data_IF_149340216362
#
_entry.id   IF_149340216362
#
_cell.length_a   1.000
_cell.length_b   1.000
_cell.length_c   1.000
_cell.angle_alpha   90.00
_cell.angle_beta   90.00
_cell.angle_gamma   90.00
#
_symmetry.space_group_name_H-M   'P 1'
#
loop_
_entity.id
_entity.type
_entity.pdbx_description
1 polymer ?
#
# COMPACT_ATOMS: atom_id res chain seq x y z
N UNK A 1 19.23 -20.55 6.76
CA UNK A 1 19.51 -19.47 6.55
C UNK A 1 18.02 -18.61 6.18
N UNK A 2 18.35 -17.35 6.51
CA UNK A 2 16.90 -16.70 6.64
C UNK A 2 16.71 -16.17 5.17
N UNK A 3 15.18 -16.11 4.87
CA UNK A 3 14.55 -16.08 3.78
C UNK A 3 14.80 -14.49 3.47
N UNK A 4 15.19 -13.72 2.84
CA UNK A 4 15.15 -13.09 1.77
C UNK A 4 13.85 -12.14 0.99
N UNK A 5 13.23 -11.58 0.98
CA UNK A 5 12.49 -10.64 0.32
C UNK A 5 12.82 -10.10 -0.92
N UNK A 6 12.26 -10.33 -2.42
CA UNK A 6 12.72 -10.08 -3.06
C UNK A 6 11.95 -8.96 -4.10
N UNK A 7 10.47 -8.95 -4.05
CA UNK A 7 9.42 -7.71 -4.60
C UNK A 7 8.53 -7.61 -3.68
N UNK A 8 8.15 -6.24 -3.17
CA UNK A 8 7.95 -5.78 -1.71
C UNK A 8 6.77 -4.72 -3.03
N UNK A 9 5.38 -4.73 -2.10
CA UNK A 9 4.27 -4.22 -2.81
C UNK A 9 3.72 -3.70 -0.77
N UNK A 10 3.96 -1.93 -1.70
CA UNK A 10 2.96 -1.25 -0.52
C UNK A 10 1.91 -0.56 -1.47
N UNK A 11 0.67 -0.42 -0.68
CA UNK A 11 -0.39 -0.16 -0.83
C UNK A 11 -0.72 1.40 -0.39
N UNK A 12 -0.72 2.37 -1.21
CA UNK A 12 -0.83 3.76 -0.55
C UNK A 12 -2.29 4.75 -0.87
N UNK A 13 -2.79 5.37 0.07
CA UNK A 13 -3.98 5.92 -0.11
C UNK A 13 -4.26 7.34 0.08
N UNK A 14 -2.75 7.66 0.75
CA UNK A 14 -2.68 8.92 1.44
C UNK A 14 -2.77 9.42 2.65
N UNK A 15 -3.36 8.20 3.48
CA UNK A 15 -3.88 8.13 5.12
C UNK A 15 -2.31 7.99 5.54
N UNK A 16 -2.26 8.44 6.66
CA UNK A 16 -1.40 8.38 8.02
C UNK A 16 -0.83 6.78 8.28
N UNK A 17 -1.70 6.50 7.66
CA UNK A 17 -1.12 4.61 8.36
C UNK A 17 -0.35 3.81 6.40
N UNK A 18 -1.16 4.70 5.71
CA UNK A 18 -0.08 4.08 4.16
C UNK A 18 1.28 5.12 4.09
N UNK A 19 1.23 5.86 4.97
CA UNK A 19 2.93 6.48 5.07
C UNK A 19 3.85 5.87 5.81
N UNK A 20 2.99 5.34 7.14
CA UNK A 20 3.74 4.31 7.77
C UNK A 20 3.78 3.43 7.20
N UNK A 21 2.95 2.41 6.13
CA UNK A 21 3.30 1.50 5.87
C UNK A 21 4.38 1.50 4.41
N UNK A 22 4.19 2.59 3.50
CA UNK A 22 5.37 3.16 2.62
C UNK A 22 7.01 3.04 3.76
N UNK A 23 6.94 3.92 4.62
CA UNK A 23 7.94 4.07 5.19
C UNK A 23 8.68 2.39 6.02
N UNK A 24 7.82 2.19 6.20
CA UNK A 24 8.57 0.65 6.62
C UNK A 24 8.87 -0.07 5.48
N UNK A 25 7.90 -0.26 4.36
CA UNK A 25 8.55 -0.98 3.24
C UNK A 25 9.62 -0.57 2.46
N UNK A 26 9.89 0.82 2.75
CA UNK A 26 11.35 1.59 2.23
C UNK A 26 12.55 1.09 3.19
N UNK A 27 12.19 0.88 4.42
CA UNK A 27 13.54 0.24 5.18
C UNK A 27 13.66 -1.69 5.20
N UNK A 28 12.55 -1.78 4.78
CA UNK A 28 12.50 -3.59 4.48
C UNK A 28 13.04 -3.81 3.01
N UNK A 29 12.93 -2.62 1.80
CA UNK A 29 13.47 -2.92 0.92
C UNK A 29 14.77 -2.43 0.59
N UNK A 30 15.38 -1.63 1.16
CA UNK A 30 16.44 -1.56 1.63
C UNK A 30 17.74 -2.78 2.01
N UNK A 31 17.18 -3.07 3.06
CA UNK A 31 17.36 -4.40 3.75
C UNK A 31 17.73 -5.51 2.94
N UNK A 32 16.87 -6.03 2.26
CA UNK A 32 16.70 -6.85 1.55
C UNK A 32 17.31 -6.69 0.31
N UNK A 33 18.00 -5.90 -0.36
CA UNK A 33 18.24 -4.92 -1.40
C UNK A 33 17.00 -5.42 -2.50
N UNK A 34 15.72 -5.43 -2.43
CA UNK A 34 14.33 -5.48 -3.09
C UNK A 34 14.14 -4.74 -3.73
N UNK A 35 13.39 -4.80 -4.97
CA UNK A 35 12.47 -4.19 -5.90
C UNK A 35 11.05 -3.16 -4.96
N UNK A 36 11.09 -2.28 -4.87
CA UNK A 36 9.82 -1.87 -4.33
C UNK A 36 8.69 -1.38 -5.09
N UNK A 37 7.21 -1.73 -5.07
CA UNK A 37 6.41 -1.86 -6.43
C UNK A 37 5.38 -1.03 -5.35
N UNK A 38 4.92 0.51 -5.60
CA UNK A 38 3.93 1.08 -5.00
C UNK A 38 3.39 1.41 -5.78
N UNK A 39 1.89 0.91 -4.95
CA UNK A 39 0.77 0.79 -5.76
C UNK A 39 -0.54 1.52 -4.88
N UNK A 40 -1.26 2.04 -5.84
CA UNK A 40 -2.23 3.01 -5.57
C UNK A 40 -3.54 2.08 -6.47
N UNK A 41 -4.98 2.10 -5.87
CA UNK A 41 -5.88 1.09 -6.64
C UNK A 41 -7.08 2.25 -6.04
N UNK A 42 -7.25 3.00 -7.35
CA UNK A 42 -8.77 3.55 -7.78
C UNK A 42 -9.98 2.97 -8.10
N UNK A 43 -11.14 3.15 -7.02
CA UNK A 43 -12.21 2.17 -7.40
C UNK A 43 -13.11 2.93 -8.24
N UNK A 44 -13.56 3.00 -9.26
CA UNK A 44 -14.04 3.66 -10.23
C UNK A 44 -15.36 3.99 -9.86
N UNK A 45 -16.29 2.73 -8.59
CA UNK A 45 -17.13 3.19 -8.46
C UNK A 45 -17.51 4.16 -7.46
N UNK A 46 -16.27 5.03 -7.29
CA UNK A 46 -16.25 6.04 -6.95
C UNK A 46 -16.64 7.47 -7.72
N UNK A 47 -16.40 7.22 -8.53
CA UNK A 47 -16.99 8.53 -9.32
C UNK A 47 -17.84 8.66 -10.19
N UNK A 48 -18.31 9.39 -10.03
CA UNK A 48 -19.95 10.32 -10.93
C UNK A 48 -19.45 10.94 -12.18
N UNK A 49 -18.35 10.70 -13.16
CA UNK A 49 -18.18 11.71 -14.19
C UNK A 49 -17.03 11.95 -14.68
N UNK A 50 -16.69 12.37 -15.93
CA UNK A 50 -15.02 11.96 -16.28
C UNK A 50 -14.36 13.42 -15.75
N UNK A 51 -14.89 14.32 -15.40
CA UNK A 51 -14.27 15.77 -14.41
C UNK A 51 -13.66 15.06 -13.28
N UNK A 52 -14.55 14.69 -12.58
CA UNK A 52 -14.00 13.85 -11.12
C UNK A 52 -13.11 13.11 -11.18
N UNK A 53 -13.31 12.46 -12.31
CA UNK A 53 -12.05 11.22 -12.71
C UNK A 53 -10.45 12.15 -13.17
N UNK A 54 -10.72 13.15 -13.72
CA UNK A 54 -9.36 13.64 -14.53
C UNK A 54 -8.60 14.34 -13.28
N UNK A 55 -9.58 15.08 -12.40
CA UNK A 55 -8.60 16.12 -11.44
C UNK A 55 -8.23 15.02 -10.50
N UNK A 56 -8.93 13.95 -10.25
CA UNK A 56 -8.25 12.85 -9.24
C UNK A 56 -7.11 11.95 -9.95
N UNK A 57 -7.13 11.68 -10.91
CA UNK A 57 -5.76 11.33 -11.97
C UNK A 57 -4.81 12.12 -11.65
N UNK A 58 -4.98 13.13 -11.98
CA UNK A 58 -3.57 14.60 -11.69
C UNK A 58 -2.84 14.43 -10.10
N UNK A 59 -3.77 14.45 -8.93
CA UNK A 59 -3.43 13.98 -8.02
C UNK A 59 -3.06 13.16 -7.64
N UNK A 60 -3.32 12.03 -8.39
CA UNK A 60 -2.68 10.85 -7.70
C UNK A 60 -1.35 10.38 -8.03
N UNK A 61 -1.45 11.06 -9.44
CA UNK A 61 0.12 10.69 -10.62
C UNK A 61 0.98 11.62 -9.51
N UNK A 62 0.83 12.73 -8.89
CA UNK A 62 1.43 13.78 -8.77
C UNK A 62 2.10 13.11 -7.15
N UNK A 63 1.25 12.31 -6.39
CA UNK A 63 1.30 11.90 -5.20
C UNK A 63 2.19 10.53 -5.29
N UNK A 64 1.84 9.61 -6.73
CA UNK A 64 2.69 8.36 -6.59
C UNK A 64 4.48 8.82 -7.10
N UNK A 65 4.35 10.26 -7.66
CA UNK A 65 5.94 10.71 -8.37
C UNK A 65 6.51 10.79 -6.69
N UNK A 66 5.95 11.64 -5.99
CA UNK A 66 6.61 11.95 -4.91
C UNK A 66 6.67 10.62 -3.97
N UNK A 67 6.25 9.82 -3.70
CA UNK A 67 6.52 8.52 -3.26
C UNK A 67 7.70 7.83 -3.62
N UNK A 68 7.59 7.65 -4.95
CA UNK A 68 8.74 7.32 -6.01
C UNK A 68 10.05 7.75 -5.57
N UNK A 69 9.68 9.29 -5.61
CA UNK A 69 10.92 9.81 -5.69
C UNK A 69 11.49 9.87 -3.69
N UNK A 70 10.99 9.95 -3.37
CA UNK A 70 10.99 9.53 -1.97
C UNK A 70 11.66 8.55 -1.47
N UNK A 71 11.82 7.01 -2.25
CA UNK A 71 12.24 5.92 -1.90
C UNK A 71 13.12 5.85 -2.56
N UNK A 72 13.63 6.57 -3.51
CA UNK A 72 14.94 6.68 -4.47
C UNK A 72 15.96 7.46 -3.50
N UNK A 73 15.39 8.64 -3.26
CA UNK A 73 16.29 9.70 -1.66
C UNK A 73 16.53 8.90 -0.43
N UNK A 74 15.87 7.68 -0.52
CA UNK A 74 16.48 6.61 0.62
C UNK A 74 16.98 6.04 0.67
N UNK A 75 17.28 5.47 -0.71
CA UNK A 75 18.27 4.35 -0.94
C UNK A 75 17.48 3.41 -1.38
N UNK A 76 16.62 3.09 -1.91
CA UNK A 76 16.22 2.00 -2.36
C UNK A 76 16.10 1.78 -4.35
N UNK A 77 17.49 0.76 -4.34
CA UNK A 77 17.69 0.77 -5.71
C UNK A 77 16.83 0.29 -6.90
N UNK A 78 15.58 -0.23 -6.73
CA UNK A 78 14.71 -0.21 -7.74
C UNK A 78 12.88 -0.14 -6.97
N UNK A 79 12.65 1.33 -7.73
CA UNK A 79 11.59 1.25 -7.53
C UNK A 79 10.33 1.64 -8.57
N UNK A 80 9.17 1.36 -8.30
CA UNK A 80 8.32 1.55 -9.49
C UNK A 80 7.04 1.75 -8.98
N UNK A 81 5.90 3.09 -9.32
CA UNK A 81 4.46 3.04 -8.99
C UNK A 81 4.09 2.70 -9.96
N UNK A 82 2.34 1.95 -9.39
CA UNK A 82 1.54 2.11 -10.84
C UNK A 82 0.27 2.66 -9.57
N UNK A 83 -0.71 2.87 -10.99
CA UNK A 83 -2.16 3.44 -10.49
C UNK A 83 -2.88 2.27 -11.46
N UNK A 84 -3.69 1.41 -10.18
CA UNK A 84 -4.52 0.23 -11.07
C UNK A 84 -6.52 0.92 -10.81
N UNK A 85 -7.30 0.02 -11.72
CA UNK A 85 -8.16 0.86 -11.34
C UNK A 85 -9.31 -0.74 -11.62
N UNK A 86 -10.10 -0.51 -10.47
CA UNK A 86 -10.92 -2.20 -9.97
C UNK A 86 -11.09 -1.88 -8.47
N UNK A 87 -11.39 -3.13 -7.69
CA UNK A 87 -11.52 -3.87 -6.76
C UNK A 87 -10.36 -3.24 -6.13
N UNK A 88 -10.20 -2.59 -5.12
CA UNK A 88 -8.97 -2.35 -4.29
C UNK A 88 -8.31 -3.67 -3.41
N UNK A 89 -9.57 -4.83 -2.69
CA UNK A 89 -9.38 -6.28 -2.23
C UNK A 89 -8.13 -7.06 -3.72
N UNK A 90 -9.10 -7.23 -4.60
CA UNK A 90 -8.69 -7.91 -5.29
C UNK A 90 -7.59 -7.73 -5.86
N UNK A 91 -7.34 -6.27 -6.12
CA UNK A 91 -5.85 -5.84 -6.94
C UNK A 91 -5.02 -5.76 -5.76
N UNK A 92 -5.26 -5.69 -4.78
CA UNK A 92 -3.85 -5.33 -3.61
C UNK A 92 -3.91 -6.83 -3.11
N UNK A 93 -4.99 -7.44 -2.72
CA UNK A 93 -4.53 -9.38 -2.71
C UNK A 93 -4.06 -10.42 -3.45
N UNK A 94 -4.34 -10.09 -4.68
CA UNK A 94 -4.00 -11.20 -5.48
C UNK A 94 -3.72 -10.97 -6.59
N UNK A 95 -4.27 -9.95 -7.72
CA UNK A 95 -3.96 -9.61 -8.90
C UNK A 95 -2.69 -8.63 -9.14
N UNK A 96 -2.55 -8.13 -8.47
CA UNK A 96 -0.69 -7.55 -8.39
C UNK A 96 0.04 -8.50 -8.01
N UNK A 97 -0.35 -8.85 -6.54
CA UNK A 97 1.19 -9.76 -6.35
C UNK A 97 1.41 -10.79 -7.13
N UNK A 98 0.40 -11.52 -8.30
CA UNK A 98 0.18 -11.96 -8.99
C UNK A 98 1.46 -11.92 -9.98
N UNK A 99 0.75 -10.86 -10.48
CA UNK A 99 1.44 -10.16 -12.03
C UNK A 99 2.77 -9.77 -12.03
N UNK A 100 3.40 -9.23 -10.28
CA UNK A 100 4.53 -8.54 -10.08
C UNK A 100 5.87 -9.42 -8.92
N UNK A 101 4.60 -10.96 -8.83
CA UNK A 101 5.89 -11.58 -8.08
C UNK A 101 6.10 -11.19 -6.85
N UNK A 102 5.34 -10.75 -6.15
CA UNK A 102 5.37 -9.80 -4.76
C UNK A 102 5.26 -10.82 -3.35
N UNK A 103 6.42 -11.21 -3.03
CA UNK A 103 6.96 -11.92 -1.60
C UNK A 103 6.44 -11.16 -0.46
N UNK A 104 6.11 -9.89 -0.28
CA UNK A 104 5.84 -9.15 0.91
C UNK A 104 4.89 -8.24 0.67
N UNK A 105 3.42 -8.11 1.26
CA UNK A 105 2.82 -6.90 0.59
C UNK A 105 2.88 -6.24 2.25
N UNK A 106 2.69 -4.45 1.99
CA UNK A 106 2.68 -4.21 3.40
C UNK A 106 1.83 -2.94 3.30
N UNK A 107 0.93 -3.15 3.90
CA UNK A 107 -0.34 -2.58 4.56
C UNK A 107 -0.53 -1.44 5.73
N UNK A 108 -1.00 -0.82 5.46
CA UNK A 108 -2.02 0.21 6.61
C UNK A 108 -2.95 -0.65 7.29
N UNK A 109 -2.89 -0.82 8.61
CA UNK A 109 -4.44 -1.54 9.36
C UNK A 109 -5.65 -0.65 8.71
N UNK A 110 -5.88 0.65 8.40
CA UNK A 110 -6.59 1.58 7.99
C UNK A 110 -6.23 2.21 7.25
N UNK A 111 -7.84 3.03 6.57
CA UNK A 111 -7.44 3.86 4.98
C UNK A 111 -8.06 5.08 5.49
N UNK A 112 -8.27 5.88 4.35
CA UNK A 112 -8.76 7.42 4.86
C UNK A 112 -10.35 6.91 4.86
N UNK A 113 -10.99 6.00 4.93
CA UNK A 113 -12.68 6.11 5.14
C UNK A 113 -13.05 5.11 6.64
N UNK A 114 -11.51 4.81 7.44
CA UNK A 114 -11.46 4.16 8.57
C UNK A 114 -13.03 4.77 9.55
N UNK A 115 -13.64 3.78 9.96
CA UNK A 115 -14.53 4.13 11.25
C UNK A 115 -13.69 3.85 12.17
N UNK A 116 -14.12 5.20 13.51
CA UNK A 116 -12.85 4.82 14.23
C UNK A 116 -13.04 3.84 15.49
N UNK A 117 -13.48 3.12 15.34
CA UNK A 117 -13.62 1.54 16.12
C UNK A 117 -13.46 0.12 15.14
N UNK A 118 -12.88 0.48 13.62
CA UNK A 118 -12.27 -0.65 13.26
C UNK A 118 -10.42 -0.46 13.77
N UNK A 119 -10.32 -1.93 14.30
CA UNK A 119 -8.88 -2.09 14.19
C UNK A 119 -8.24 -2.48 13.40
N UNK A 120 -8.89 -2.69 12.19
CA UNK A 120 -8.25 -3.21 10.88
C UNK A 120 -9.51 -3.24 10.11
N UNK A 121 -9.25 -2.28 8.73
CA UNK A 121 -10.45 -2.05 7.61
C UNK A 121 -10.42 -3.02 6.42
N UNK A 122 -11.28 -3.25 5.72
CA UNK A 122 -12.30 -4.01 5.19
C UNK A 122 -10.81 -4.54 4.22
N UNK A 123 -10.58 -3.62 3.66
CA UNK A 123 -9.31 -4.45 2.42
C UNK A 123 -8.03 -4.58 3.32
N UNK A 124 -7.37 -4.35 4.28
CA UNK A 124 -6.43 -5.04 4.77
C UNK A 124 -6.85 -6.06 5.68
N UNK A 125 -7.78 -6.59 6.07
CA UNK A 125 -8.56 -7.77 6.43
C UNK A 125 -8.51 -9.06 5.23
N UNK A 126 -9.37 -8.45 3.98
CA UNK A 126 -9.28 -8.94 3.09
C UNK A 126 -8.11 -9.64 2.14
N UNK A 127 -7.24 -8.58 2.59
CA UNK A 127 -5.76 -8.99 1.81
C UNK A 127 -4.88 -10.04 2.89
N UNK A 128 -5.24 -9.63 4.21
CA UNK A 128 -4.54 -10.54 4.95
C UNK A 128 -4.77 -11.96 5.14
N UNK A 129 -6.27 -12.16 5.28
CA UNK A 129 -6.65 -13.61 4.80
C UNK A 129 -6.48 -14.74 3.11
N UNK A 130 -6.51 -13.73 2.82
CA UNK A 130 -6.81 -14.43 1.40
C UNK A 130 -5.39 -13.92 0.50
N UNK A 131 -4.06 -13.79 0.75
CA UNK A 131 -2.99 -13.45 -0.05
C UNK A 131 -2.50 -15.03 0.25
N UNK A 132 -1.59 -14.83 -0.98
CA UNK A 132 -0.64 -16.44 -1.01
C UNK A 132 0.84 -15.90 -0.79
N UNK A 133 1.05 -15.01 -0.25
CA UNK A 133 2.43 -14.54 0.34
C UNK A 133 2.41 -13.63 1.61
N UNK A 134 3.55 -13.27 2.63
CA UNK A 134 3.57 -12.41 3.35
C UNK A 134 3.18 -11.48 3.75
N UNK A 135 2.23 -10.85 4.80
CA UNK A 135 1.61 -9.14 4.32
C UNK A 135 1.91 -9.08 6.26
N UNK A 136 2.26 -7.63 6.24
CA UNK A 136 2.59 -6.76 7.06
C UNK A 136 2.11 -5.75 7.10
N UNK A 137 1.11 -5.61 8.32
CA UNK A 137 0.13 -4.55 8.52
C UNK A 137 0.92 -3.93 9.72
N UNK A 138 0.52 -2.81 8.90
CA UNK A 138 1.40 -1.47 9.91
C UNK A 138 0.03 -0.56 10.75
N UNK A 139 0.45 -0.46 12.11
CA UNK A 139 -0.67 0.55 13.04
C UNK A 139 0.20 1.93 13.34
N UNK A 140 -0.48 2.50 13.76
CA UNK A 140 -0.05 3.74 14.20
C UNK A 140 0.02 3.82 16.03
N UNK A 141 0.73 4.52 16.13
CA UNK A 141 0.72 4.61 17.81
C UNK A 141 -0.85 4.81 18.31
N UNK A 142 -1.48 5.83 17.76
CA UNK A 142 -3.27 6.24 18.28
C UNK A 142 -3.54 4.99 18.42
N UNK A 143 -3.92 3.99 16.81
CA UNK A 143 -4.21 2.44 17.06
C UNK A 143 -3.73 1.85 18.55
N UNK A 144 -2.52 1.37 18.65
CA UNK A 144 -1.32 0.83 19.07
C UNK A 144 -2.10 1.32 20.80
N UNK A 145 -2.30 2.49 20.90
CA UNK A 145 -3.04 2.82 22.75
C UNK A 145 -3.94 2.69 22.84
N UNK A 146 -4.81 2.49 21.67
CA UNK A 146 -6.57 2.31 21.62
C UNK A 146 -7.11 0.96 22.12
N UNK A 147 -5.71 0.12 21.75
CA UNK A 147 -5.88 -1.36 21.84
C UNK A 147 -5.40 -1.55 23.48
N UNK A 148 -4.78 -0.83 23.61
CA UNK A 148 -4.66 -0.83 25.79
C UNK A 148 -5.40 -0.66 26.27
N UNK A 149 -6.35 -0.14 26.35
CA UNK A 149 -7.67 0.52 26.98
C UNK A 149 -8.65 -0.50 26.95
#
# INVERSE_FOLDING_TARGET
>A
MLSQYKNIQVSVDGSKEADLAFSKAVAIAKRNNATLEILHVIDTRSFQNVSSFDSAMVEQVSRMKDYQARAVKAGVKDSHYSIEFGSPKTIIGHDFPKKHNIDLIVVGATGLNAVERLLIGSVTEYVTRTSKCDVLVCRTKEIANALEK
#
